data_IF_131480818354
#
_entry.id   IF_131480818354
#
_cell.length_a   1.000
_cell.length_b   1.000
_cell.length_c   1.000
_cell.angle_alpha   90.00
_cell.angle_beta   90.00
_cell.angle_gamma   90.00
#
_symmetry.space_group_name_H-M   'P 1'
#
loop_
_entity.id
_entity.type
_entity.pdbx_description
1 polymer ?
#
# COMPACT_ATOMS: atom_id res chain seq x y z
N UNK A 1 11.27 -8.78 16.00
CA UNK A 1 10.95 -8.02 14.60
C UNK A 1 9.54 -8.42 14.28
N UNK A 2 8.57 -7.86 14.46
CA UNK A 2 7.16 -8.01 14.03
C UNK A 2 7.23 -8.12 12.49
N UNK A 3 6.79 -9.26 12.01
CA UNK A 3 6.44 -9.70 10.31
C UNK A 3 5.40 -9.50 9.96
N UNK A 4 4.86 -8.61 9.14
CA UNK A 4 3.71 -7.70 8.56
C UNK A 4 3.51 -8.65 7.02
N UNK A 5 2.09 -8.77 6.45
CA UNK A 5 1.85 -9.41 5.44
C UNK A 5 1.98 -8.46 4.44
N UNK A 6 2.78 -8.91 3.02
CA UNK A 6 2.20 -7.90 1.77
C UNK A 6 2.29 -9.27 0.86
N UNK A 7 1.51 -8.38 -0.20
CA UNK A 7 0.96 -9.06 -1.31
C UNK A 7 2.46 -9.43 -2.30
N UNK A 8 2.25 -10.19 -3.49
CA UNK A 8 3.84 -10.31 -4.29
C UNK A 8 4.11 -9.34 -5.23
N UNK A 9 3.02 -8.28 -5.17
CA UNK A 9 3.13 -7.05 -6.17
C UNK A 9 3.47 -5.90 -5.38
N UNK A 10 3.04 -6.11 -4.42
CA UNK A 10 3.38 -4.83 -3.16
C UNK A 10 4.75 -5.27 -2.76
N UNK A 11 5.72 -6.14 -2.46
CA UNK A 11 7.39 -6.59 -2.15
C UNK A 11 8.00 -5.95 -3.46
N UNK A 12 7.10 -6.13 -4.51
CA UNK A 12 8.09 -6.10 -6.53
C UNK A 12 8.08 -4.61 -6.22
N UNK A 13 7.03 -3.55 -5.93
CA UNK A 13 6.84 -2.69 -6.26
C UNK A 13 7.67 -1.51 -5.05
N UNK A 14 7.80 -2.48 -3.92
CA UNK A 14 8.90 -1.67 -2.61
C UNK A 14 10.10 -1.68 -3.22
N UNK A 15 10.87 -3.20 -4.08
CA UNK A 15 11.82 -3.26 -4.71
C UNK A 15 12.39 -2.31 -5.59
N UNK A 16 10.84 -1.99 -6.53
CA UNK A 16 11.51 -0.97 -7.74
C UNK A 16 11.51 0.53 -7.13
N UNK A 17 11.04 0.43 -6.39
CA UNK A 17 10.63 2.23 -5.71
C UNK A 17 12.23 2.17 -4.99
N UNK A 18 12.70 1.29 -4.16
CA UNK A 18 13.90 1.69 -3.74
C UNK A 18 15.27 1.57 -4.51
N UNK A 19 14.91 1.14 -6.06
CA UNK A 19 16.46 1.19 -6.99
C UNK A 19 15.79 2.50 -7.28
N UNK A 20 14.92 3.09 -7.87
CA UNK A 20 14.92 4.29 -8.37
C UNK A 20 15.19 5.27 -7.90
N UNK A 21 14.78 5.29 -6.02
CA UNK A 21 15.08 5.88 -4.97
C UNK A 21 17.01 6.08 -4.97
N UNK A 22 17.33 5.17 -4.75
CA UNK A 22 19.10 4.77 -4.82
C UNK A 22 19.62 5.02 -6.60
N UNK A 23 19.41 4.78 -7.38
CA UNK A 23 20.13 4.82 -9.12
C UNK A 23 20.05 5.78 -9.65
N UNK A 24 18.45 6.61 -9.08
CA UNK A 24 18.17 7.95 -10.04
C UNK A 24 17.68 9.08 -9.24
N UNK A 25 16.90 8.72 -8.30
CA UNK A 25 16.74 9.94 -7.62
C UNK A 25 17.54 10.87 -6.55
N UNK A 26 18.43 9.60 -6.00
CA UNK A 26 19.81 9.87 -5.16
C UNK A 26 20.84 10.77 -6.03
N UNK A 27 21.45 10.16 -6.84
CA UNK A 27 22.74 11.06 -7.84
C UNK A 27 21.90 12.15 -8.42
N UNK A 28 20.93 12.72 -8.70
CA UNK A 28 19.97 13.46 -9.46
C UNK A 28 20.16 14.76 -8.01
N UNK A 29 19.95 14.40 -6.95
CA UNK A 29 19.58 15.36 -5.71
C UNK A 29 21.08 15.45 -5.52
N UNK A 30 22.11 15.09 -5.42
CA UNK A 30 23.28 15.06 -5.39
C UNK A 30 23.69 15.92 -6.17
N UNK A 31 24.08 16.03 -7.60
CA UNK A 31 23.61 17.07 -8.62
C UNK A 31 23.01 18.13 -8.26
N UNK A 32 21.84 17.97 -7.90
CA UNK A 32 20.80 19.46 -7.56
C UNK A 32 21.70 20.20 -6.51
N UNK A 33 21.79 19.00 -5.54
CA UNK A 33 22.84 20.24 -3.98
C UNK A 33 24.31 20.71 -4.53
N UNK A 34 25.16 19.84 -6.09
CA UNK A 34 26.44 20.72 -6.07
C UNK A 34 26.16 21.59 -6.72
N UNK A 35 24.92 21.74 -7.71
CA UNK A 35 24.59 23.26 -8.35
C UNK A 35 24.65 24.38 -7.91
N UNK A 36 23.35 23.70 -6.79
CA UNK A 36 23.05 24.93 -6.07
C UNK A 36 23.85 25.81 -4.94
N UNK A 37 25.00 25.00 -4.73
CA UNK A 37 26.36 25.16 -3.48
C UNK A 37 27.10 26.09 -4.76
N UNK A 38 26.97 26.09 -6.30
CA UNK A 38 28.08 26.80 -6.89
C UNK A 38 27.35 28.25 -7.12
N UNK A 39 26.24 28.91 -6.53
CA UNK A 39 25.60 29.81 -6.46
C UNK A 39 25.84 30.38 -5.53
N UNK A 40 26.62 30.40 -4.67
CA UNK A 40 27.25 30.97 -3.50
C UNK A 40 26.62 30.92 -2.53
N UNK A 41 26.09 31.98 -1.23
CA UNK A 41 26.13 31.62 -0.08
C UNK A 41 24.89 30.71 0.60
N UNK A 42 25.48 29.54 1.41
CA UNK A 42 24.63 28.54 2.01
C UNK A 42 23.24 29.25 2.71
N UNK A 43 23.62 30.07 3.08
CA UNK A 43 22.41 30.54 4.51
C UNK A 43 21.18 31.47 3.74
N UNK A 44 21.26 31.64 2.82
CA UNK A 44 20.07 32.30 1.80
C UNK A 44 19.82 31.59 0.49
N UNK A 45 20.77 30.54 0.43
CA UNK A 45 20.38 29.93 -0.87
C UNK A 45 18.97 29.00 -1.13
N UNK A 46 17.66 29.61 -1.31
CA UNK A 46 16.52 28.70 -0.72
C UNK A 46 16.47 27.51 -2.12
N UNK A 47 17.52 27.48 -3.27
CA UNK A 47 17.76 25.93 -4.19
C UNK A 47 18.43 25.02 -3.29
N UNK A 48 19.72 25.24 -2.77
CA UNK A 48 20.05 24.75 -1.46
C UNK A 48 19.66 24.01 -0.03
N UNK A 49 18.95 25.10 0.31
CA UNK A 49 18.07 24.37 1.42
C UNK A 49 16.81 22.94 0.54
N UNK A 50 16.10 23.93 -0.23
CA UNK A 50 15.19 22.50 -0.70
C UNK A 50 15.71 21.34 -1.00
N UNK A 51 16.82 21.49 -1.79
CA UNK A 51 17.69 20.17 -2.25
C UNK A 51 18.08 19.68 -1.52
N UNK A 52 18.36 19.59 -0.23
CA UNK A 52 18.33 19.07 1.05
C UNK A 52 17.71 19.04 1.95
N UNK A 53 16.51 19.52 2.17
CA UNK A 53 15.32 18.72 2.46
C UNK A 53 15.01 18.04 1.74
N UNK A 54 14.95 18.02 0.28
CA UNK A 54 14.57 16.57 -0.64
C UNK A 54 15.18 15.66 -0.94
N UNK A 55 16.72 15.63 -0.50
CA UNK A 55 17.80 14.76 -0.32
C UNK A 55 17.19 13.91 1.55
N UNK A 56 16.72 14.82 2.65
CA UNK A 56 16.37 13.87 3.36
C UNK A 56 14.99 13.26 3.48
N UNK A 57 14.23 13.74 2.77
CA UNK A 57 13.09 12.97 2.27
C UNK A 57 13.16 11.79 1.41
N UNK A 58 14.27 11.73 0.65
CA UNK A 58 14.92 10.60 -0.02
C UNK A 58 15.29 9.38 0.55
N UNK A 59 16.45 10.04 1.61
CA UNK A 59 16.97 8.86 2.37
C UNK A 59 16.42 8.79 3.36
N UNK A 60 14.82 9.11 4.11
CA UNK A 60 13.94 8.88 4.69
C UNK A 60 13.24 7.67 4.21
N UNK A 61 12.21 7.70 3.12
CA UNK A 61 12.09 6.73 2.38
C UNK A 61 12.89 5.34 2.23
N UNK A 62 13.77 5.51 1.85
CA UNK A 62 15.11 4.65 1.41
C UNK A 62 15.01 3.55 3.00
N UNK A 63 15.54 4.03 4.09
CA UNK A 63 14.89 3.20 5.48
C UNK A 63 13.67 2.96 5.91
N UNK A 64 12.84 3.45 5.66
CA UNK A 64 11.23 3.07 5.54
C UNK A 64 11.28 1.74 4.49
N UNK A 65 11.51 1.87 3.43
CA UNK A 65 11.25 0.48 2.71
C UNK A 65 12.06 -0.47 2.81
N UNK A 66 13.77 -0.30 3.57
CA UNK A 66 14.48 -1.44 3.74
C UNK A 66 13.77 -1.93 5.01
N UNK A 67 13.34 -1.39 5.81
CA UNK A 67 12.58 -1.71 7.01
C UNK A 67 11.05 -2.75 6.82
N UNK A 68 10.69 -2.07 5.65
CA UNK A 68 9.66 -2.70 5.05
C UNK A 68 9.84 -4.10 4.32
N UNK A 69 10.81 -4.08 3.89
CA UNK A 69 11.18 -5.12 3.44
C UNK A 69 11.68 -6.04 3.94
N UNK A 70 12.44 -5.95 5.42
CA UNK A 70 13.09 -6.92 6.13
C UNK A 70 12.04 -7.53 6.86
N UNK A 71 10.86 -6.52 6.96
CA UNK A 71 9.55 -7.41 7.96
C UNK A 71 8.31 -8.05 7.17
N UNK A 72 8.78 -8.16 5.83
CA UNK A 72 7.35 -8.49 5.06
C UNK A 72 7.88 -10.25 5.35
N UNK A 73 6.35 -10.36 5.24
CA UNK A 73 5.92 -11.81 4.83
C UNK A 73 5.07 -11.81 3.69
N UNK A 74 5.48 -12.63 3.19
CA UNK A 74 5.05 -12.60 1.95
C UNK A 74 3.69 -13.62 1.46
N UNK A 75 2.70 -13.11 0.78
CA UNK A 75 1.60 -13.77 1.18
C UNK A 75 1.35 -13.72 -0.83
N UNK A 76 1.47 -14.94 -0.99
CA UNK A 76 1.23 -15.54 -2.64
C UNK A 76 -0.49 -16.27 -2.34
N UNK A 77 -1.09 -15.46 -2.77
CA UNK A 77 -2.79 -16.38 -2.82
C UNK A 77 -2.55 -17.19 -3.89
N UNK A 78 -2.33 -17.09 -4.90
CA UNK A 78 -2.11 -18.06 -6.34
C UNK A 78 -1.39 -19.44 -5.35
N UNK A 79 -1.21 -19.33 -4.55
CA UNK A 79 -0.25 -20.64 -4.57
C UNK A 79 -1.14 -21.49 -2.98
N UNK A 80 -2.32 -20.92 -3.15
CA UNK A 80 -3.36 -21.43 -1.38
C UNK A 80 -4.23 -21.71 -2.21
N UNK A 81 -5.13 -22.70 -1.70
CA UNK A 81 -6.58 -23.40 -2.36
C UNK A 81 -7.59 -22.43 -1.93
N UNK A 82 -8.15 -22.48 -2.80
CA UNK A 82 -9.42 -21.30 -2.55
C UNK A 82 -10.73 -22.34 -1.91
N UNK A 83 -10.94 -22.28 -1.03
CA UNK A 83 -12.01 -22.70 -0.04
C UNK A 83 -13.15 -21.65 -0.06
N UNK A 84 -12.81 -20.31 -0.60
CA UNK A 84 -13.80 -19.34 -0.65
C UNK A 84 -14.06 -18.41 0.32
N UNK A 85 -13.46 -18.42 1.40
CA UNK A 85 -12.72 -17.64 2.46
C UNK A 85 -12.24 -16.56 2.44
N UNK A 86 -12.64 -15.40 2.48
CA UNK A 86 -11.77 -14.51 2.51
C UNK A 86 -10.28 -14.33 3.43
N UNK A 87 -8.78 -14.00 2.75
CA UNK A 87 -7.91 -14.03 3.37
C UNK A 87 -7.10 -12.96 3.00
N UNK A 88 -5.68 -12.14 3.71
CA UNK A 88 -5.10 -11.66 3.10
C UNK A 88 -4.91 -11.58 1.91
N UNK A 89 -4.66 -10.85 0.90
CA UNK A 89 -4.34 -10.92 -0.66
C UNK A 89 -5.25 -11.36 -1.66
N UNK A 90 -6.53 -11.81 -1.09
CA UNK A 90 -7.52 -12.01 -1.42
C UNK A 90 -8.27 -10.92 -2.51
N UNK A 91 -9.14 -10.89 -3.14
CA UNK A 91 -9.72 -10.20 -3.90
C UNK A 91 -11.33 -11.07 -3.89
N UNK A 92 -12.32 -9.52 -3.20
CA UNK A 92 -13.32 -10.15 -3.07
C UNK A 92 -14.41 -9.22 -3.75
N UNK A 93 -15.29 -9.49 -4.46
CA UNK A 93 -16.72 -9.02 -4.65
C UNK A 93 -17.82 -8.68 -3.97
N UNK A 94 -17.91 -8.09 -3.70
CA UNK A 94 -18.93 -7.59 -2.82
C UNK A 94 -20.43 -6.67 -3.56
N UNK A 95 -21.32 -6.78 -3.20
CA UNK A 95 -22.45 -5.72 -3.37
C UNK A 95 -22.96 -5.29 -2.40
N UNK A 96 -23.05 -3.86 -2.46
CA UNK A 96 -23.80 -3.14 -1.26
C UNK A 96 -25.22 -3.40 -1.52
N UNK A 97 -25.30 -3.62 -0.38
CA UNK A 97 -27.43 -3.97 -0.75
C UNK A 97 -28.30 -3.05 -0.24
N UNK A 98 -27.47 -1.96 -0.27
CA UNK A 98 -28.14 -0.31 -0.57
C UNK A 98 -28.76 -0.20 -2.00
N UNK A 99 -27.48 -0.06 -2.66
CA UNK A 99 -27.57 0.98 -3.76
C UNK A 99 -27.68 -0.20 -4.81
N UNK A 100 -27.19 -1.68 -4.72
CA UNK A 100 -27.04 -2.78 -5.75
C UNK A 100 -25.43 -2.39 -6.42
N UNK A 101 -24.86 -1.86 -6.09
CA UNK A 101 -24.03 -1.74 -6.38
C UNK A 101 -22.53 -2.78 -6.53
N UNK A 102 -22.01 -3.20 -7.24
CA UNK A 102 -20.84 -4.55 -7.39
C UNK A 102 -19.50 -3.68 -6.99
N UNK A 103 -18.42 -3.98 -6.26
CA UNK A 103 -17.56 -3.59 -5.98
C UNK A 103 -16.28 -4.79 -5.72
N UNK A 104 -15.16 -4.93 -6.59
CA UNK A 104 -14.37 -6.20 -5.92
C UNK A 104 -13.24 -5.24 -5.02
N UNK A 105 -12.74 -5.50 -4.14
CA UNK A 105 -11.85 -4.98 -3.19
C UNK A 105 -10.64 -6.03 -3.31
N UNK A 106 -9.61 -5.67 -2.99
CA UNK A 106 -8.17 -6.94 -2.66
C UNK A 106 -8.28 -6.09 -1.56
N UNK A 107 -7.74 -7.11 -0.78
CA UNK A 107 -6.65 -6.84 0.61
C UNK A 107 -5.74 -7.04 0.45
N UNK A 108 -5.21 -5.61 1.28
CA UNK A 108 -3.38 -5.83 1.29
C UNK A 108 -3.28 -4.55 2.19
N UNK A 109 -1.80 -4.62 2.22
CA UNK A 109 -1.35 -4.31 3.22
C UNK A 109 -1.22 -2.74 2.67
N UNK A 110 -0.47 -2.42 4.66
CA UNK A 110 -0.82 -0.32 4.86
C UNK A 110 -0.48 0.41 3.31
N UNK A 111 0.68 0.23 3.39
CA UNK A 111 1.61 0.90 2.28
C UNK A 111 1.15 0.55 0.44
N UNK A 112 0.45 -0.80 0.37
CA UNK A 112 -0.28 -0.86 -1.07
C UNK A 112 -1.47 -0.01 -1.24
N UNK A 113 -1.85 -0.03 -0.01
CA UNK A 113 -3.43 0.05 0.14
C UNK A 113 -3.93 1.77 -0.86
N UNK A 114 -4.58 1.15 -1.76
CA UNK A 114 -5.01 2.62 -2.64
C UNK A 114 -6.59 2.79 -2.79
N UNK A 115 -7.88 3.44 -2.32
CA UNK A 115 -8.93 3.57 -2.86
C UNK A 115 -9.17 3.63 -4.33
N UNK A 116 -8.56 4.32 -4.80
CA UNK A 116 -8.80 4.65 -6.38
C UNK A 116 -8.72 3.48 -6.83
N UNK A 117 -8.11 2.31 -6.79
CA UNK A 117 -7.66 1.05 -7.38
C UNK A 117 -8.28 -0.42 -6.65
N UNK A 118 -8.74 0.36 -5.45
CA UNK A 118 -9.89 -1.03 -4.77
C UNK A 118 -8.95 -1.86 -4.09
N UNK A 119 -7.54 -1.01 -3.62
CA UNK A 119 -6.59 -1.63 -2.97
C UNK A 119 -6.99 -1.30 -1.36
N UNK A 120 -8.17 -2.11 -0.58
CA UNK A 120 -7.47 -1.99 1.10
C UNK A 120 -7.01 -2.40 2.33
N UNK A 121 -6.84 -1.62 2.81
CA UNK A 121 -5.75 -2.37 4.03
C UNK A 121 -6.45 -3.55 4.78
N UNK A 122 -6.40 -4.62 4.80
CA UNK A 122 -6.99 -5.30 5.62
C UNK A 122 -7.21 -4.90 6.81
N UNK A 123 -6.64 -4.47 7.41
CA UNK A 123 -7.43 -4.10 9.09
C UNK A 123 -7.99 -2.64 8.92
N UNK A 124 -8.77 -2.38 7.87
CA UNK A 124 -9.51 -0.87 7.87
C UNK A 124 -10.81 -1.73 8.12
N UNK A 125 -11.57 -0.78 8.79
CA UNK A 125 -13.31 -1.23 8.99
C UNK A 125 -13.83 -2.25 7.90
N UNK A 126 -13.68 -1.89 6.58
CA UNK A 126 -14.19 -2.96 5.63
C UNK A 126 -13.06 -4.00 5.29
N UNK A 127 -12.34 -4.00 5.32
CA UNK A 127 -11.33 -5.07 5.65
C UNK A 127 -11.03 -6.16 7.08
N UNK A 128 -11.72 -5.58 7.69
CA UNK A 128 -11.71 -6.17 9.31
C UNK A 128 -12.80 -7.39 9.20
N UNK A 129 -14.36 -6.49 8.66
CA UNK A 129 -15.23 -7.20 8.42
C UNK A 129 -15.73 -8.08 7.33
N UNK A 130 -14.80 -7.88 6.50
CA UNK A 130 -14.59 -8.80 5.38
C UNK A 130 -13.85 -10.44 5.86
N UNK A 131 -12.43 -10.27 6.44
CA UNK A 131 -11.09 -10.98 6.54
C UNK A 131 -11.85 -12.29 7.45
N UNK A 132 -12.00 -13.49 7.34
CA UNK A 132 -12.36 -14.55 7.75
C UNK A 132 -14.03 -14.82 7.22
N UNK A 133 -14.62 -14.23 6.38
CA UNK A 133 -15.84 -14.25 5.96
C UNK A 133 -15.89 -15.20 4.82
N UNK A 134 -16.84 -15.79 4.35
CA UNK A 134 -16.81 -16.79 3.70
C UNK A 134 -17.61 -15.95 2.42
N UNK A 135 -17.86 -16.64 0.95
CA UNK A 135 -18.28 -16.38 -0.30
C UNK A 135 -20.05 -16.86 0.68
N UNK A 136 -20.80 -15.25 0.26
CA UNK A 136 -22.13 -15.56 0.21
C UNK A 136 -22.75 -15.08 1.65
N UNK A 137 -21.81 -14.90 2.66
CA UNK A 137 -22.08 -14.14 3.83
C UNK A 137 -22.13 -12.81 3.41
N UNK A 138 -23.01 -12.10 4.38
CA UNK A 138 -23.20 -10.65 4.49
C UNK A 138 -22.70 -9.99 5.63
N UNK A 139 -21.95 -8.73 5.32
CA UNK A 139 -21.21 -8.29 6.12
C UNK A 139 -22.61 -6.55 7.01
N UNK A 140 -21.78 -6.47 7.69
CA UNK A 140 -21.92 -5.12 8.46
C UNK A 140 -20.64 -3.91 8.30
N UNK A 141 -20.31 -2.70 7.76
CA UNK A 141 -19.63 -2.43 8.53
C UNK A 141 -19.95 -0.54 8.73
N UNK A 142 -19.27 -0.06 9.65
CA UNK A 142 -19.64 1.24 10.72
C UNK A 142 -18.56 1.69 9.74
N UNK A 143 -19.61 3.10 9.29
CA UNK A 143 -18.59 4.25 8.35
C UNK A 143 -19.20 5.80 9.46
N UNK A 144 -18.45 6.68 8.92
CA UNK A 144 -19.20 7.62 9.11
C UNK A 144 -20.48 8.96 8.95
N UNK A 145 -21.01 7.54 7.68
CA UNK A 145 -22.07 8.06 7.08
C UNK A 145 -23.26 6.80 7.76
N UNK A 146 -22.95 5.98 8.76
CA UNK A 146 -23.78 5.35 8.86
C UNK A 146 -23.47 3.71 8.86
N UNK A 147 -24.35 2.95 8.86
CA UNK A 147 -23.76 1.14 8.97
C UNK A 147 -24.04 1.09 7.28
N UNK A 148 -23.57 0.04 6.56
CA UNK A 148 -23.69 -0.21 5.09
C UNK A 148 -23.31 -1.38 5.16
N UNK A 149 -24.40 -2.73 4.61
CA UNK A 149 -24.45 -3.81 4.40
C UNK A 149 -24.33 -4.27 3.27
N UNK A 150 -23.44 -5.25 3.38
CA UNK A 150 -22.14 -5.90 1.60
C UNK A 150 -22.91 -7.38 1.89
N UNK A 151 -23.24 -7.72 0.46
CA UNK A 151 -23.03 -9.55 0.19
C UNK A 151 -21.61 -9.94 -0.20
N UNK A 152 -20.89 -10.86 0.16
CA UNK A 152 -19.82 -11.40 -0.59
C UNK A 152 -20.13 -12.32 -1.51
N UNK A 153 -20.44 -11.60 -2.59
CA UNK A 153 -20.24 -12.33 -4.05
C UNK A 153 -19.34 -13.62 -4.57
N UNK A 154 -18.27 -13.02 -4.51
CA UNK A 154 -17.22 -14.00 -4.73
C UNK A 154 -15.99 -13.65 -4.14
N UNK A 155 -15.16 -14.76 -4.12
CA UNK A 155 -13.49 -14.59 -3.38
C UNK A 155 -12.76 -15.23 -4.29
N UNK A 156 -11.75 -14.63 -4.60
CA UNK A 156 -10.67 -15.12 -5.80
C UNK A 156 -9.12 -15.11 -5.12
N UNK A 157 -8.48 -16.10 -5.30
CA UNK A 157 -7.30 -16.46 -5.30
C UNK A 157 -6.28 -15.88 -6.39
N UNK A 158 -5.85 -14.75 -6.70
CA UNK A 158 -5.77 -14.24 -8.05
C UNK A 158 -4.51 -13.22 -7.65
#
# INVERSE_FOLDING_TARGET
MEKEPITVSGLQNLKSELEDLKNVQRPKIVEAIAEARSHGDLKENAEYHAAKEQQALIESRVIAINDMIARANVIDVTKIENNGKVIFGSTVKVQDLETDKKISYRLVGQDEADIKKNLIFFKSPIGKALIGKNKGEMITVNTPSGERNFEILEVEYI
#
